data_IF_596542256863
#
_entry.id   IF_596542256863
#
_cell.length_a   1.000
_cell.length_b   1.000
_cell.length_c   1.000
_cell.angle_alpha   90.00
_cell.angle_beta   90.00
_cell.angle_gamma   90.00
#
_symmetry.space_group_name_H-M   'P 1'
#
loop_
_entity.id
_entity.type
_entity.pdbx_description
1 polymer ?
#
# COMPACT_ATOMS: atom_id res chain seq x y z
N UNK A 1 -4.33 0.38 -29.63
CA UNK A 1 -4.08 1.08 -28.54
C UNK A 1 -4.89 0.90 -27.15
N UNK A 2 -4.15 0.85 -26.44
CA UNK A 2 -4.93 0.64 -25.25
C UNK A 2 -5.36 1.81 -24.86
N UNK A 3 -6.58 1.46 -24.22
CA UNK A 3 -7.44 3.08 -23.97
C UNK A 3 -6.88 2.72 -22.77
N UNK A 4 -5.96 3.98 -22.11
CA UNK A 4 -4.93 4.37 -20.84
C UNK A 4 -5.69 5.18 -20.15
N UNK A 5 -7.05 6.48 -20.85
CA UNK A 5 -7.56 6.87 -20.38
C UNK A 5 -7.09 8.45 -20.64
N UNK A 6 -5.65 8.62 -21.18
CA UNK A 6 -4.89 9.79 -21.23
C UNK A 6 -5.47 10.37 -22.62
N UNK A 7 -5.22 11.32 -23.21
CA UNK A 7 -5.94 12.19 -24.72
C UNK A 7 -4.72 12.40 -25.85
N UNK A 8 -3.25 12.34 -24.93
CA UNK A 8 -2.25 11.98 -25.87
C UNK A 8 -0.90 11.54 -25.58
N UNK A 9 0.02 11.27 -26.54
CA UNK A 9 1.01 10.41 -26.37
C UNK A 9 2.15 11.19 -25.15
N UNK A 10 2.29 12.36 -24.93
CA UNK A 10 2.79 13.25 -24.42
C UNK A 10 2.27 12.89 -22.94
N UNK A 11 1.14 13.35 -22.25
CA UNK A 11 0.46 13.11 -20.95
C UNK A 11 0.62 11.37 -20.72
N UNK A 12 0.44 10.33 -22.26
CA UNK A 12 0.92 9.33 -21.69
C UNK A 12 2.19 8.59 -20.89
N UNK A 13 3.40 8.88 -21.87
CA UNK A 13 4.41 9.18 -21.64
C UNK A 13 4.96 9.72 -20.28
N UNK A 14 4.43 10.52 -19.79
CA UNK A 14 4.84 11.57 -18.59
C UNK A 14 4.28 10.48 -17.11
N UNK A 15 2.76 9.72 -17.52
CA UNK A 15 2.19 9.34 -16.52
C UNK A 15 3.34 7.75 -16.77
N UNK A 16 4.03 7.15 -17.73
CA UNK A 16 5.02 6.38 -17.66
C UNK A 16 5.93 6.56 -16.93
N UNK A 17 6.57 7.41 -16.86
CA UNK A 17 8.00 7.85 -16.17
C UNK A 17 7.82 8.33 -14.96
N UNK A 18 6.85 9.01 -14.66
CA UNK A 18 6.24 9.23 -13.16
C UNK A 18 6.03 7.62 -12.48
N UNK A 19 5.27 6.93 -13.22
CA UNK A 19 5.21 4.89 -12.52
C UNK A 19 7.22 4.62 -12.16
N UNK A 20 7.55 4.97 -13.46
CA UNK A 20 9.17 4.51 -13.17
C UNK A 20 9.50 5.03 -11.75
N UNK A 21 9.77 6.60 -11.78
CA UNK A 21 10.19 6.94 -10.91
C UNK A 21 10.03 6.46 -9.20
N UNK A 22 8.60 6.66 -9.37
CA UNK A 22 8.01 5.98 -7.70
C UNK A 22 8.51 4.32 -8.11
N UNK A 23 8.24 3.60 -8.56
CA UNK A 23 8.55 2.45 -8.58
C UNK A 23 10.33 2.38 -8.21
N UNK A 24 11.28 2.96 -8.78
CA UNK A 24 12.68 3.04 -8.76
C UNK A 24 12.83 3.70 -7.03
N UNK A 25 11.97 4.88 -6.40
CA UNK A 25 12.17 5.36 -5.02
C UNK A 25 11.49 3.96 -4.07
N UNK A 26 10.76 3.02 -4.33
CA UNK A 26 9.81 2.20 -3.57
C UNK A 26 11.37 1.09 -3.81
N UNK A 27 11.82 0.57 -4.45
CA UNK A 27 13.23 -0.01 -4.72
C UNK A 27 14.19 0.14 -3.70
N UNK A 28 14.75 1.42 -3.65
CA UNK A 28 15.77 2.01 -3.23
C UNK A 28 15.57 1.93 -1.99
N UNK A 29 17.19 1.78 -1.15
CA UNK A 29 16.80 2.03 0.42
C UNK A 29 17.20 3.17 0.74
N UNK A 30 16.68 4.54 -0.15
CA UNK A 30 16.90 6.27 0.50
C UNK A 30 15.43 6.51 1.09
N UNK A 31 16.12 7.53 2.28
CA UNK A 31 15.67 7.64 3.30
C UNK A 31 14.39 8.78 2.86
N UNK A 32 13.80 8.30 1.57
CA UNK A 32 12.93 9.53 1.01
C UNK A 32 11.34 9.37 1.39
N UNK A 33 10.56 10.30 1.92
CA UNK A 33 9.46 10.81 2.48
C UNK A 33 8.61 10.68 1.27
N UNK A 34 7.77 9.91 1.47
CA UNK A 34 6.14 9.49 0.18
C UNK A 34 5.24 9.53 1.37
N UNK A 35 3.72 9.31 0.07
CA UNK A 35 2.84 9.32 0.71
C UNK A 35 2.21 7.85 -0.18
N UNK A 36 1.16 7.22 0.36
CA UNK A 36 0.41 6.34 -0.84
C UNK A 36 -0.59 5.45 0.27
N UNK A 37 -1.06 4.48 -0.21
CA UNK A 37 -2.20 3.38 0.02
C UNK A 37 -1.65 1.78 0.12
N UNK A 38 -2.11 0.93 1.39
CA UNK A 38 -1.69 -0.19 0.67
C UNK A 38 -2.79 -1.24 1.23
N UNK A 39 -3.16 -1.76 -0.38
CA UNK A 39 -4.15 -2.11 -0.37
C UNK A 39 -3.98 -3.74 -0.32
N UNK A 40 -4.89 -4.45 0.84
CA UNK A 40 -5.06 -5.58 0.91
C UNK A 40 -6.34 -6.57 1.24
N UNK A 41 -6.52 -7.90 0.39
CA UNK A 41 -7.80 -8.79 0.78
C UNK A 41 -6.80 -9.55 1.67
N UNK A 42 -7.89 -9.92 2.82
CA UNK A 42 -7.69 -11.02 3.43
C UNK A 42 -9.22 -11.36 4.30
N UNK A 43 -8.25 -12.65 4.23
CA UNK A 43 -9.69 -13.59 5.15
C UNK A 43 -9.94 -12.61 6.99
N UNK A 44 -10.76 -11.79 6.97
CA UNK A 44 -11.17 -11.40 8.16
C UNK A 44 -11.26 -12.33 9.75
N UNK A 45 -11.58 -13.33 9.30
CA UNK A 45 -11.43 -14.08 10.78
C UNK A 45 -10.40 -14.91 11.25
N UNK A 46 -9.48 -15.45 9.85
CA UNK A 46 -7.87 -15.70 10.15
C UNK A 46 -7.42 -14.56 11.03
N UNK A 47 -7.30 -13.09 9.99
CA UNK A 47 -6.20 -12.11 9.87
C UNK A 47 -6.35 -11.70 11.67
N UNK A 48 -7.54 -11.72 11.79
CA UNK A 48 -8.01 -11.05 13.35
C UNK A 48 -7.81 -11.90 14.24
N UNK A 49 -8.00 -13.30 13.93
CA UNK A 49 -7.50 -14.28 15.40
C UNK A 49 -6.25 -14.08 16.35
N UNK A 50 -5.51 -13.41 16.06
CA UNK A 50 -4.24 -13.59 16.97
C UNK A 50 -3.96 -12.31 17.57
N UNK A 51 -4.89 -10.91 16.82
CA UNK A 51 -5.08 -9.71 17.10
C UNK A 51 -3.59 -8.93 16.63
N UNK A 52 -2.63 -9.61 15.78
CA UNK A 52 -1.76 -9.03 15.76
C UNK A 52 -1.82 -7.54 14.32
N UNK A 53 -3.15 -7.63 13.97
CA UNK A 53 -3.31 -6.25 13.22
C UNK A 53 -3.28 -5.40 14.05
N UNK A 54 -4.02 -5.86 15.37
CA UNK A 54 -3.96 -4.38 16.05
C UNK A 54 -2.79 -3.68 16.47
N UNK A 55 -1.56 -4.94 17.28
CA UNK A 55 0.40 -4.60 17.34
C UNK A 55 0.26 -4.09 16.31
N UNK A 56 0.60 -4.38 14.57
CA UNK A 56 1.22 -3.67 13.60
C UNK A 56 0.40 -2.35 13.72
N UNK A 57 -0.72 -2.01 14.00
CA UNK A 57 -1.11 -0.44 13.66
C UNK A 57 -0.73 0.35 15.10
N UNK A 58 -0.66 -0.50 15.83
CA UNK A 58 0.27 0.55 17.33
C UNK A 58 1.38 0.82 16.86
N UNK A 59 2.54 -0.19 16.48
CA UNK A 59 3.82 -0.30 16.09
C UNK A 59 4.17 0.89 14.54
N UNK A 60 3.62 1.00 13.94
CA UNK A 60 3.30 2.12 12.68
C UNK A 60 2.18 3.03 12.78
N UNK A 61 1.94 3.66 14.29
CA UNK A 61 0.90 4.54 14.16
C UNK A 61 1.37 5.91 13.69
N UNK A 62 3.08 5.88 13.56
CA UNK A 62 3.42 7.61 13.24
C UNK A 62 3.36 7.36 11.82
N UNK A 63 2.99 6.62 10.57
CA UNK A 63 3.05 6.77 9.56
C UNK A 63 1.21 6.05 8.89
N UNK A 64 1.00 5.66 9.69
CA UNK A 64 -0.75 5.23 9.39
C UNK A 64 -1.56 6.23 9.93
N UNK A 65 -1.91 7.49 8.51
CA UNK A 65 -3.28 8.52 8.47
C UNK A 65 -4.61 7.98 8.63
N UNK A 66 -5.09 6.79 8.02
CA UNK A 66 -6.10 6.63 7.96
C UNK A 66 -6.50 5.20 7.26
N UNK A 67 -7.59 4.25 7.83
CA UNK A 67 -7.84 3.09 6.96
C UNK A 67 -9.09 3.04 6.78
N UNK A 68 -9.55 1.97 5.39
CA UNK A 68 -11.13 1.92 5.31
C UNK A 68 -11.26 0.72 4.91
N UNK A 69 -12.51 0.16 5.51
CA UNK A 69 -12.77 -1.45 5.33
C UNK A 69 -13.84 -1.48 4.28
N UNK A 70 -13.70 -2.52 3.87
CA UNK A 70 -15.06 -3.17 2.66
C UNK A 70 -15.41 -4.64 2.96
N UNK A 71 -16.18 -4.82 3.66
CA UNK A 71 -16.86 -6.42 3.98
C UNK A 71 -17.37 -6.89 2.44
N UNK A 72 -16.75 -8.31 2.39
CA UNK A 72 -17.33 -8.47 0.94
C UNK A 72 -17.57 -10.14 1.56
N UNK A 73 -18.27 -10.90 0.29
CA UNK A 73 -18.51 -12.29 0.70
C UNK A 73 -17.66 -13.43 1.24
N UNK A 74 -17.59 -14.12 1.78
CA UNK A 74 -17.06 -15.58 2.43
C UNK A 74 -16.00 -14.87 3.72
N UNK A 75 -16.56 -13.71 4.41
CA UNK A 75 -15.30 -13.19 5.56
C UNK A 75 -14.28 -12.47 4.25
N UNK A 76 -13.95 -12.39 3.20
CA UNK A 76 -13.13 -11.50 2.81
C UNK A 76 -13.34 -10.25 2.80
N UNK A 77 -12.31 -9.31 3.46
CA UNK A 77 -12.44 -8.39 3.73
C UNK A 77 -11.12 -7.44 2.99
N UNK A 78 -11.63 -6.12 2.00
CA UNK A 78 -10.83 -5.69 1.48
C UNK A 78 -10.52 -4.03 2.18
N UNK A 79 -9.33 -3.87 2.70
CA UNK A 79 -8.63 -2.54 3.33
C UNK A 79 -7.88 -1.93 2.65
N UNK A 80 -8.12 -0.69 2.82
CA UNK A 80 -7.21 0.23 2.62
C UNK A 80 -6.40 1.15 3.40
N UNK A 81 -5.45 1.25 3.60
CA UNK A 81 -4.73 1.93 4.68
C UNK A 81 -3.45 2.82 4.23
N UNK A 82 -4.09 4.34 4.06
CA UNK A 82 -3.27 5.21 3.60
C UNK A 82 -1.81 5.70 4.40
N UNK A 83 -0.76 5.67 4.11
CA UNK A 83 0.68 5.91 4.65
C UNK A 83 1.10 7.44 4.47
N UNK A 84 2.14 8.22 5.17
CA UNK A 84 2.70 9.01 4.67
C UNK A 84 4.17 8.77 5.76
N UNK A 85 5.09 9.29 5.25
CA UNK A 85 6.35 9.32 6.12
C UNK A 85 7.66 8.62 5.16
N UNK A 86 8.95 7.85 6.05
CA UNK A 86 9.89 7.36 4.94
C UNK A 86 9.69 6.25 4.36
N UNK A 87 10.27 6.02 3.32
CA UNK A 87 9.75 4.85 2.44
C UNK A 87 10.70 3.26 3.02
N UNK A 88 11.39 3.64 4.07
CA UNK A 88 11.97 2.53 4.64
C UNK A 88 10.64 2.05 5.70
N UNK A 89 10.14 2.99 6.28
CA UNK A 89 8.65 2.42 7.36
C UNK A 89 7.88 2.07 6.66
N UNK A 90 7.16 2.91 5.54
CA UNK A 90 6.31 2.49 4.57
C UNK A 90 6.76 0.80 4.60
N UNK A 91 7.93 0.58 3.94
CA UNK A 91 7.94 -1.06 2.94
C UNK A 91 8.16 -2.00 4.65
N UNK A 92 8.73 -1.77 5.60
CA UNK A 92 8.37 -2.63 6.75
C UNK A 92 7.31 -3.13 7.32
N UNK A 93 6.29 -1.93 6.97
CA UNK A 93 4.88 -1.87 7.51
C UNK A 93 3.99 -2.99 6.42
N UNK A 94 4.34 -2.81 5.01
CA UNK A 94 3.77 -3.51 4.16
C UNK A 94 4.31 -5.30 3.85
N UNK A 95 5.96 -5.13 4.66
CA UNK A 95 6.55 -6.93 5.11
C UNK A 95 5.38 -7.53 5.56
N UNK A 96 5.58 -6.46 6.85
CA UNK A 96 4.79 -6.96 8.35
C UNK A 96 3.48 -7.74 7.97
N UNK A 97 2.94 -7.03 7.45
CA UNK A 97 1.17 -6.95 7.22
C UNK A 97 1.35 -8.43 6.15
N UNK A 98 1.78 -8.24 5.00
CA UNK A 98 2.52 -9.50 4.00
C UNK A 98 2.67 -10.88 4.74
N UNK A 99 2.98 -10.81 6.11
CA UNK A 99 3.40 -12.02 6.64
C UNK A 99 2.63 -12.35 7.49
N UNK A 100 1.68 -11.78 7.58
CA UNK A 100 0.44 -12.39 8.64
C UNK A 100 -0.46 -13.50 8.01
N UNK A 101 -1.30 -14.36 8.47
CA UNK A 101 -2.18 -15.64 8.29
C UNK A 101 -3.24 -14.75 8.06
N UNK A 102 -4.23 -14.88 6.64
CA UNK A 102 -5.13 -14.72 6.23
C UNK A 102 -4.90 -13.84 5.52
N UNK A 103 -3.66 -13.56 4.83
CA UNK A 103 -3.25 -12.18 3.77
C UNK A 103 -3.59 -12.84 2.37
N UNK A 104 -4.73 -12.67 1.66
CA UNK A 104 -4.82 -12.97 0.24
C UNK A 104 -3.56 -12.62 -0.56
N UNK A 105 -3.92 -11.13 -0.24
CA UNK A 105 -3.55 -10.17 -1.73
C UNK A 105 -3.05 -9.18 -0.83
N UNK A 106 -1.50 -8.40 -1.50
CA UNK A 106 -1.23 -7.23 -0.78
C UNK A 106 -0.93 -6.17 -1.94
N UNK A 107 -1.20 -5.14 -2.23
CA UNK A 107 -0.69 -4.00 -3.30
C UNK A 107 0.03 -2.96 -2.35
N UNK A 108 0.97 -2.01 -2.94
CA UNK A 108 1.36 -1.16 -2.47
C UNK A 108 1.48 0.16 -3.76
N UNK A 109 0.59 1.26 -3.42
CA UNK A 109 1.18 2.26 -4.43
C UNK A 109 1.35 3.62 -3.60
N UNK A 110 2.64 3.97 -3.89
CA UNK A 110 3.56 4.98 -3.56
C UNK A 110 3.53 5.73 -4.61
N UNK A 111 3.67 7.15 -3.91
CA UNK A 111 4.79 8.36 -4.75
C UNK A 111 5.30 8.95 -3.62
N UNK A 112 6.23 9.58 -4.69
CA UNK A 112 7.43 10.44 -4.06
C UNK A 112 6.76 11.49 -3.69
N UNK A 113 7.42 12.29 -2.82
CA UNK A 113 6.31 13.73 -2.32
C UNK A 113 7.62 14.81 -2.44
N UNK A 114 8.98 14.62 -2.87
CA UNK A 114 9.86 15.32 -3.04
C UNK A 114 9.51 15.95 -4.58
#
# INVERSE_FOLDING_TARGET
MVKTGYTDRSKALQAAMHYLVDEYTWNSEDKTDGAGAIVMLYNNHIYNQDKKSVHIQHKYADIISASIHLHLANDNCLETIMVKGSIKRIRELAKHISENRGIKSLKVNFVSVV
#
